data_IF_731883406260
#
_entry.id   IF_731883406260
#
_cell.length_a   1.000
_cell.length_b   1.000
_cell.length_c   1.000
_cell.angle_alpha   90.00
_cell.angle_beta   90.00
_cell.angle_gamma   90.00
#
_symmetry.space_group_name_H-M   'P 1'
#
loop_
_entity.id
_entity.type
_entity.pdbx_description
1 polymer ?
#
# COMPACT_ATOMS: atom_id res chain seq x y z
N UNK A 1 -1.08 34.06 10.21
CA UNK A 1 -1.48 33.41 8.69
C UNK A 1 -0.90 34.41 7.48
N UNK A 2 -1.09 33.40 6.84
CA UNK A 2 -0.85 33.89 5.06
C UNK A 2 -1.98 34.58 4.21
N UNK A 3 -2.46 35.62 3.60
CA UNK A 3 -3.34 35.54 2.81
C UNK A 3 -2.67 35.31 1.48
N UNK A 4 -3.56 34.72 0.74
CA UNK A 4 -3.35 34.24 -0.93
C UNK A 4 -3.67 35.43 -1.40
N UNK A 5 -2.65 35.54 -2.77
CA UNK A 5 -3.52 36.53 -4.12
C UNK A 5 -3.22 35.79 -5.34
N UNK A 6 -2.69 35.05 -5.23
CA UNK A 6 -2.15 33.97 -6.47
C UNK A 6 -1.99 32.32 -6.27
N UNK A 7 -2.78 31.78 -6.91
CA UNK A 7 -3.20 30.18 -6.86
C UNK A 7 -2.23 29.69 -8.68
N UNK A 8 -1.24 28.65 -8.60
CA UNK A 8 -0.93 27.43 -9.44
C UNK A 8 -1.61 26.36 -9.59
N UNK A 9 -2.37 26.14 -10.70
CA UNK A 9 -3.08 25.28 -10.81
C UNK A 9 -2.43 24.48 -11.33
N UNK A 10 -2.42 23.09 -11.77
CA UNK A 10 -1.70 22.22 -12.86
C UNK A 10 -2.20 20.48 -12.27
N UNK A 11 -3.43 20.22 -12.47
CA UNK A 11 -4.11 18.96 -11.84
C UNK A 11 -4.85 18.28 -13.33
N UNK A 12 -4.24 16.76 -13.19
CA UNK A 12 -4.50 15.55 -14.02
C UNK A 12 -6.03 15.01 -13.70
N UNK A 13 -6.36 15.09 -12.04
CA UNK A 13 -7.44 14.62 -11.60
C UNK A 13 -8.38 15.74 -11.42
N UNK A 14 -9.44 16.24 -11.64
CA UNK A 14 -10.28 17.60 -12.02
C UNK A 14 -11.15 17.06 -10.86
N UNK A 15 -11.25 16.27 -10.34
CA UNK A 15 -12.24 16.11 -9.57
C UNK A 15 -12.92 17.48 -8.27
N UNK A 16 -13.90 18.06 -8.09
CA UNK A 16 -13.88 18.85 -6.75
C UNK A 16 -12.99 20.24 -7.72
N UNK A 17 -12.56 20.47 -8.42
CA UNK A 17 -11.75 21.66 -8.98
C UNK A 17 -12.93 22.86 -9.37
N UNK A 18 -14.40 22.66 -9.56
CA UNK A 18 -14.90 23.72 -9.95
C UNK A 18 -15.41 24.00 -8.45
N UNK A 19 -15.77 23.27 -7.56
CA UNK A 19 -16.33 23.75 -6.02
C UNK A 19 -14.59 24.83 -5.66
N UNK A 20 -13.24 24.43 -5.72
CA UNK A 20 -12.35 24.88 -5.88
C UNK A 20 -12.43 26.50 -6.14
N UNK A 21 -12.45 26.47 -7.59
CA UNK A 21 -12.49 27.61 -8.49
C UNK A 21 -13.46 28.92 -7.99
N UNK A 22 -14.61 28.14 -7.56
CA UNK A 22 -15.67 29.07 -7.25
C UNK A 22 -15.21 29.97 -6.08
N UNK A 23 -14.54 29.74 -4.79
CA UNK A 23 -13.89 29.64 -3.57
C UNK A 23 -13.24 31.14 -4.19
N UNK A 24 -11.82 30.29 -4.95
CA UNK A 24 -10.91 31.20 -5.43
C UNK A 24 -11.67 32.82 -6.26
N UNK A 25 -12.33 32.46 -6.66
CA UNK A 25 -13.13 33.65 -7.85
C UNK A 25 -13.63 34.60 -6.65
N UNK A 26 -14.36 34.09 -5.46
CA UNK A 26 -15.29 34.89 -4.21
C UNK A 26 -14.04 35.66 -3.91
N UNK A 27 -13.08 35.51 -3.61
CA UNK A 27 -12.00 36.48 -3.14
C UNK A 27 -11.03 37.02 -4.35
N UNK A 28 -11.10 37.15 -5.35
CA UNK A 28 -10.63 37.48 -6.84
C UNK A 28 -8.98 37.13 -6.89
N UNK A 29 -8.61 35.46 -6.87
CA UNK A 29 -7.55 35.12 -6.83
C UNK A 29 -7.04 35.01 -8.21
N UNK A 30 -6.03 35.59 -8.32
CA UNK A 30 -5.33 35.34 -10.01
C UNK A 30 -4.94 33.84 -10.29
N UNK A 31 -5.30 33.32 -11.28
CA UNK A 31 -5.04 31.75 -10.87
C UNK A 31 -4.04 31.34 -12.34
N UNK A 32 -2.60 30.96 -12.59
CA UNK A 32 -2.30 30.63 -13.28
C UNK A 32 -2.08 29.49 -13.65
N UNK A 33 -2.46 28.52 -14.44
CA UNK A 33 -2.22 26.95 -14.81
C UNK A 33 -1.72 27.06 -16.32
N UNK A 34 -1.58 25.82 -16.94
CA UNK A 34 -1.51 25.25 -18.15
C UNK A 34 -1.65 23.81 -19.07
N UNK A 35 -1.79 23.09 -19.88
CA UNK A 35 -2.34 22.72 -20.74
C UNK A 35 -3.85 22.23 -20.62
N UNK A 36 -4.39 21.21 -20.32
CA UNK A 36 -5.37 20.96 -19.97
C UNK A 36 -6.35 21.18 -19.01
N UNK A 37 -5.30 21.75 -17.84
CA UNK A 37 -5.86 22.28 -16.95
C UNK A 37 -6.12 24.19 -16.93
N UNK A 38 -5.72 24.70 -17.64
CA UNK A 38 -6.08 26.08 -18.22
C UNK A 38 -7.11 26.03 -18.81
N UNK A 39 -7.41 24.74 -20.32
CA UNK A 39 -8.39 24.97 -21.07
C UNK A 39 -9.81 24.72 -19.98
N UNK A 40 -9.70 23.24 -19.16
CA UNK A 40 -10.94 23.35 -18.08
C UNK A 40 -11.53 24.42 -16.86
N UNK A 41 -9.98 25.21 -16.39
CA UNK A 41 -10.29 26.39 -15.80
C UNK A 41 -11.35 27.41 -16.90
N UNK A 42 -10.83 27.56 -18.18
CA UNK A 42 -11.55 28.62 -18.84
C UNK A 42 -12.77 28.04 -19.60
N UNK A 43 -13.29 26.51 -19.77
CA UNK A 43 -14.29 26.07 -19.78
C UNK A 43 -15.58 26.31 -19.04
N UNK A 44 -14.86 26.06 -17.50
CA UNK A 44 -15.90 26.41 -16.28
C UNK A 44 -15.88 28.30 -16.05
N UNK A 45 -15.88 28.82 -17.09
CA UNK A 45 -15.71 30.35 -16.90
C UNK A 45 -15.32 31.26 -16.28
N UNK A 46 -13.83 30.58 -15.74
CA UNK A 46 -12.83 31.35 -14.70
C UNK A 46 -11.86 32.11 -15.36
N UNK A 47 -11.91 33.13 -15.14
CA UNK A 47 -10.35 33.52 -15.56
C UNK A 47 -8.52 33.21 -15.40
N UNK A 48 -7.70 33.02 -16.16
CA UNK A 48 -6.56 32.15 -15.95
C UNK A 48 -5.71 31.95 -16.78
N UNK A 49 -4.69 32.86 -16.24
CA UNK A 49 -3.48 33.08 -17.04
C UNK A 49 -2.64 31.49 -17.70
N UNK A 50 -1.84 31.69 -18.75
CA UNK A 50 -1.10 30.72 -19.10
C UNK A 50 0.36 30.84 -18.10
N UNK A 51 0.92 29.80 -18.41
CA UNK A 51 1.98 29.39 -17.87
C UNK A 51 3.25 30.30 -18.25
N UNK A 52 3.31 29.89 -19.86
CA UNK A 52 3.86 30.54 -20.87
C UNK A 52 3.58 32.28 -20.95
N UNK A 53 2.88 32.62 -20.60
CA UNK A 53 2.36 34.16 -20.35
C UNK A 53 3.51 34.72 -19.14
N UNK A 54 3.34 34.11 -18.14
CA UNK A 54 4.54 34.36 -16.81
C UNK A 54 5.77 34.13 -17.44
N UNK A 55 6.21 33.55 -17.69
CA UNK A 55 7.74 33.08 -18.37
C UNK A 55 8.04 33.64 -19.26
N UNK A 56 7.06 33.80 -20.44
CA UNK A 56 7.51 34.26 -21.84
C UNK A 56 8.62 33.32 -22.67
N UNK A 57 8.11 31.61 -22.09
CA UNK A 57 8.94 30.48 -23.10
C UNK A 57 7.22 29.78 -23.48
N UNK A 58 7.82 29.08 -24.78
CA UNK A 58 6.84 28.44 -25.24
C UNK A 58 6.97 26.68 -24.18
N UNK A 59 5.91 26.21 -24.35
CA UNK A 59 5.92 24.29 -23.85
C UNK A 59 6.92 23.91 -25.32
N UNK A 60 8.46 23.31 -24.61
CA UNK A 60 9.03 22.50 -25.07
C UNK A 60 9.47 21.14 -25.03
N UNK A 61 9.63 20.54 -26.17
CA UNK A 61 9.81 19.06 -25.99
C UNK A 61 8.63 18.02 -25.53
N UNK A 62 7.72 18.69 -26.36
CA UNK A 62 6.46 17.59 -26.39
C UNK A 62 5.67 17.81 -25.01
N UNK A 63 6.20 19.16 -24.15
CA UNK A 63 5.35 19.14 -22.67
C UNK A 63 6.39 18.89 -21.59
N UNK A 64 7.43 18.34 -21.82
CA UNK A 64 8.33 17.91 -20.48
C UNK A 64 9.16 19.32 -20.00
N UNK A 65 9.00 20.12 -20.53
CA UNK A 65 9.42 21.70 -19.93
C UNK A 65 8.47 22.41 -20.21
N UNK A 66 7.69 22.91 -19.59
CA UNK A 66 6.48 23.91 -18.81
C UNK A 66 6.80 24.61 -17.86
N UNK A 67 6.99 24.47 -16.85
CA UNK A 67 7.05 25.18 -15.69
C UNK A 67 8.23 25.12 -14.76
N UNK A 68 9.50 24.68 -15.12
CA UNK A 68 10.58 24.58 -14.79
C UNK A 68 11.56 25.74 -15.22
N UNK A 69 11.04 26.54 -14.62
CA UNK A 69 11.41 28.12 -15.13
C UNK A 69 11.49 29.14 -13.78
N UNK A 70 12.27 29.59 -13.56
CA UNK A 70 12.79 30.91 -12.63
C UNK A 70 11.66 31.98 -12.16
N UNK A 71 10.42 32.04 -13.08
CA UNK A 71 9.79 32.85 -12.74
C UNK A 71 8.68 32.43 -12.05
N UNK A 72 8.45 30.80 -12.32
CA UNK A 72 7.74 29.98 -11.22
C UNK A 72 8.26 29.29 -10.30
N UNK A 73 9.86 29.14 -9.88
CA UNK A 73 10.11 28.36 -9.03
C UNK A 73 10.65 29.27 -8.03
N UNK A 74 11.13 30.63 -8.57
CA UNK A 74 11.54 31.74 -7.44
C UNK A 74 10.23 32.55 -7.03
N UNK A 75 9.24 32.71 -7.63
CA UNK A 75 7.79 32.80 -7.01
C UNK A 75 7.26 31.99 -5.73
N UNK A 76 7.42 30.51 -6.13
CA UNK A 76 7.36 29.61 -5.13
C UNK A 76 8.34 29.46 -3.79
N UNK A 77 9.62 29.42 -3.79
CA UNK A 77 10.61 29.47 -3.25
C UNK A 77 11.00 30.65 -2.50
N UNK A 78 11.00 31.65 -2.78
CA UNK A 78 11.51 33.00 -2.18
C UNK A 78 10.83 33.35 -1.12
N UNK A 79 11.02 33.47 0.46
CA UNK A 79 10.99 33.68 1.26
C UNK A 79 10.83 35.45 1.55
N UNK A 80 9.51 35.25 2.07
CA UNK A 80 8.84 36.68 2.00
C UNK A 80 9.49 37.80 2.76
N UNK A 81 10.19 37.35 4.06
CA UNK A 81 10.33 38.14 5.42
C UNK A 81 12.51 38.31 5.05
N UNK A 82 12.30 37.63 4.16
CA UNK A 82 13.99 37.66 3.44
C UNK A 82 14.36 39.33 2.09
N UNK A 83 14.93 40.23 2.45
CA UNK A 83 15.26 41.67 2.07
C UNK A 83 15.93 40.95 0.82
N UNK A 84 17.03 40.45 0.65
CA UNK A 84 17.56 40.20 -0.50
C UNK A 84 16.64 38.90 -1.63
N UNK A 85 15.66 38.18 -0.89
CA UNK A 85 14.84 37.59 -1.65
C UNK A 85 13.82 38.36 -2.23
N UNK A 86 13.71 39.53 -1.63
CA UNK A 86 12.67 40.12 -2.19
C UNK A 86 13.10 41.45 -3.12
N UNK A 87 13.96 41.89 -2.88
CA UNK A 87 14.87 42.55 -3.63
C UNK A 87 15.04 41.98 -5.43
N UNK A 88 15.46 40.69 -4.98
CA UNK A 88 15.71 39.15 -6.50
C UNK A 88 14.46 39.18 -6.87
N UNK A 89 13.62 39.27 -6.78
CA UNK A 89 11.77 38.80 -7.08
C UNK A 89 11.66 40.25 -7.65
N UNK A 90 11.87 41.37 -7.57
CA UNK A 90 11.57 42.70 -8.09
C UNK A 90 12.69 43.12 -9.27
N UNK A 91 13.83 42.64 -9.09
CA UNK A 91 14.55 42.91 -10.16
C UNK A 91 14.78 41.79 -11.27
N UNK A 92 14.01 40.86 -10.76
CA UNK A 92 13.80 39.92 -12.20
C UNK A 92 12.38 40.05 -12.33
N UNK A 93 11.43 40.59 -12.07
CA UNK A 93 9.95 40.79 -12.32
C UNK A 93 9.34 39.07 -12.13
N UNK A 94 9.91 38.80 -11.24
CA UNK A 94 9.15 37.50 -10.01
C UNK A 94 7.89 38.18 -9.25
N UNK A 95 6.77 37.54 -9.62
CA UNK A 95 5.78 37.37 -8.46
C UNK A 95 5.77 36.15 -7.84
N UNK A 96 5.24 36.67 -6.26
CA UNK A 96 4.88 35.44 -4.99
C UNK A 96 3.21 34.69 -5.34
N UNK A 97 3.96 33.49 -5.39
CA UNK A 97 2.35 32.72 -5.51
C UNK A 97 2.12 31.89 -4.15
N UNK A 98 1.20 31.57 -3.65
CA UNK A 98 0.36 31.65 -2.18
C UNK A 98 0.03 30.44 -2.54
N UNK A 99 -0.66 29.71 -3.35
CA UNK A 99 -1.62 28.75 -3.69
C UNK A 99 -0.77 27.82 -5.03
N UNK A 100 -0.39 26.49 -4.16
CA UNK A 100 -0.22 25.36 -5.55
C UNK A 100 -1.08 24.26 -5.23
N UNK A 101 -2.12 24.03 -6.64
CA UNK A 101 -2.70 23.19 -6.42
C UNK A 101 -1.86 21.60 -7.47
N UNK A 102 -1.69 20.75 -7.00
CA UNK A 102 -1.18 19.82 -8.03
C UNK A 102 -1.18 18.62 -8.14
N UNK A 103 -1.81 17.90 -8.41
CA UNK A 103 -2.46 16.41 -7.79
C UNK A 103 -1.58 15.72 -9.64
N UNK A 104 -0.92 14.28 -9.05
CA UNK A 104 0.48 14.05 -10.18
C UNK A 104 -0.76 12.73 -10.91
N UNK A 105 -0.49 12.73 -12.26
CA UNK A 105 -0.71 11.42 -13.11
C UNK A 105 -0.67 10.41 -12.17
N UNK A 106 -1.62 9.21 -12.11
CA UNK A 106 -0.78 8.26 -11.25
C UNK A 106 0.02 7.60 -12.16
N UNK A 107 1.00 7.60 -11.74
CA UNK A 107 2.01 6.63 -12.65
C UNK A 107 1.54 4.99 -12.10
N UNK A 108 1.64 4.73 -10.46
CA UNK A 108 0.46 3.93 -10.63
C UNK A 108 0.00 3.28 -11.05
N UNK A 109 -1.54 3.89 -11.69
CA UNK A 109 -2.45 3.33 -13.16
C UNK A 109 -1.46 2.97 -13.73
N UNK A 110 -0.99 3.88 -14.22
CA UNK A 110 -0.42 3.50 -16.23
C UNK A 110 0.80 2.07 -16.16
N UNK A 111 1.20 1.65 -14.54
CA UNK A 111 2.23 0.60 -14.82
C UNK A 111 1.42 -0.67 -14.50
N UNK A 112 0.35 -0.54 -13.52
CA UNK A 112 -0.87 -1.55 -13.22
C UNK A 112 -1.22 -2.60 -14.37
N UNK A 113 -1.42 -1.38 -15.64
CA UNK A 113 -2.10 -2.21 -16.69
C UNK A 113 -0.97 -3.41 -17.24
N UNK A 114 -1.61 -4.53 -17.70
CA UNK A 114 -0.86 -5.48 -18.52
C UNK A 114 -0.21 -4.70 -19.66
N UNK A 115 0.81 -5.41 -19.60
CA UNK A 115 1.72 -4.69 -21.14
C UNK A 115 1.93 -3.41 -21.53
N UNK A 116 2.29 -2.62 -20.56
CA UNK A 116 2.39 -1.15 -20.61
C UNK A 116 4.10 -0.97 -20.92
N UNK A 117 4.48 -0.75 -22.12
CA UNK A 117 5.68 -0.26 -22.48
C UNK A 117 6.34 0.66 -21.78
N UNK A 118 8.26 0.47 -21.71
CA UNK A 118 8.91 0.81 -21.07
C UNK A 118 8.81 2.32 -21.62
N UNK A 119 8.74 2.28 -22.87
CA UNK A 119 8.26 3.98 -23.37
C UNK A 119 7.39 5.06 -23.15
N UNK A 120 6.35 3.97 -23.02
CA UNK A 120 5.11 4.44 -22.29
C UNK A 120 5.59 5.02 -21.08
N UNK A 121 5.49 4.30 -20.36
CA UNK A 121 5.52 4.06 -18.86
C UNK A 121 6.77 5.72 -18.69
N UNK A 122 7.82 5.81 -19.25
CA UNK A 122 8.99 6.77 -19.26
C UNK A 122 8.28 8.05 -19.69
N UNK A 123 7.56 8.25 -20.39
CA UNK A 123 6.99 9.46 -21.01
C UNK A 123 5.56 9.95 -20.14
N UNK A 124 4.99 9.26 -19.17
CA UNK A 124 4.70 9.15 -18.16
C UNK A 124 5.08 9.95 -16.77
N UNK A 125 6.34 9.63 -16.49
CA UNK A 125 7.06 10.59 -15.49
C UNK A 125 6.85 11.46 -15.78
N UNK A 126 6.70 12.19 -14.48
CA UNK A 126 6.21 14.12 -14.89
C UNK A 126 7.61 14.31 -13.75
N UNK A 127 7.89 15.54 -14.52
CA UNK A 127 9.23 16.38 -13.37
C UNK A 127 8.44 17.83 -13.30
N UNK A 128 8.05 18.25 -13.77
CA UNK A 128 7.16 19.61 -13.63
C UNK A 128 6.45 19.29 -12.13
N UNK A 129 5.23 18.74 -12.44
CA UNK A 129 4.58 18.46 -10.94
C UNK A 129 5.30 18.27 -9.77
N UNK A 130 6.28 17.22 -9.78
CA UNK A 130 7.25 17.00 -8.05
C UNK A 130 7.52 18.34 -7.74
N UNK A 131 8.37 18.86 -9.27
CA UNK A 131 9.53 19.74 -8.62
C UNK A 131 8.39 21.05 -7.99
N UNK A 132 7.00 21.21 -8.84
CA UNK A 132 6.43 22.19 -8.06
C UNK A 132 5.67 21.93 -6.69
N UNK A 133 5.91 20.53 -6.43
CA UNK A 133 5.02 20.47 -5.15
C UNK A 133 6.14 20.33 -4.38
N UNK A 134 7.57 19.85 -4.10
CA UNK A 134 8.46 20.30 -3.45
C UNK A 134 8.58 21.49 -3.40
N UNK A 135 8.99 22.57 -4.26
CA UNK A 135 9.28 23.80 -4.30
C UNK A 135 8.29 24.47 -3.31
N UNK A 136 6.96 24.61 -3.22
CA UNK A 136 5.67 24.72 -2.40
C UNK A 136 5.65 24.22 -1.15
N UNK A 137 5.67 22.76 -1.08
CA UNK A 137 6.32 22.72 0.64
C UNK A 137 7.06 23.02 1.18
N UNK A 138 8.71 23.23 0.49
CA UNK A 138 9.50 23.56 1.27
C UNK A 138 9.69 25.06 1.72
N UNK A 139 9.00 25.58 0.96
CA UNK A 139 8.49 27.32 1.69
C UNK A 139 7.29 27.34 2.11
N UNK A 140 6.79 26.18 2.76
CA UNK A 140 5.16 25.96 3.58
C UNK A 140 5.16 27.52 4.19
N UNK A 141 5.98 27.51 4.91
CA UNK A 141 5.84 29.41 6.06
C UNK A 141 5.02 30.22 4.96
N UNK A 142 5.05 30.59 3.68
CA UNK A 142 4.58 31.38 2.51
C UNK A 142 3.87 30.65 1.80
N UNK A 143 3.82 29.49 1.42
CA UNK A 143 3.20 28.84 0.33
C UNK A 143 2.46 27.84 0.93
N UNK A 144 0.61 27.68 0.61
CA UNK A 144 -0.12 26.78 0.99
C UNK A 144 0.24 25.42 -0.50
N UNK A 145 0.53 24.49 -0.16
CA UNK A 145 0.46 23.40 -1.37
C UNK A 145 -0.79 22.27 -0.95
N UNK A 146 -1.36 21.89 -2.44
CA UNK A 146 -2.68 21.04 -2.50
C UNK A 146 -2.25 19.47 -3.24
N UNK A 147 -1.96 18.68 -2.89
CA UNK A 147 -2.01 17.10 -3.89
C UNK A 147 -2.78 16.42 -3.90
N UNK A 148 -3.40 16.53 -3.56
CA UNK A 148 -5.56 15.92 -3.20
C UNK A 148 -6.34 16.63 -3.54
N UNK A 149 -7.66 16.17 -4.43
CA UNK A 149 -8.93 16.68 -4.13
C UNK A 149 -9.55 16.61 -2.60
N UNK A 150 -8.87 15.52 -1.94
CA UNK A 150 -10.13 15.38 -0.77
C UNK A 150 -9.25 16.40 0.41
N UNK A 151 -8.06 17.28 0.16
CA UNK A 151 -7.77 18.29 0.80
C UNK A 151 -8.47 19.51 0.80
N UNK A 152 -9.47 19.48 -0.44
CA UNK A 152 -9.92 20.63 -0.92
C UNK A 152 -10.91 21.48 -0.06
N UNK A 153 -12.33 20.56 0.80
CA UNK A 153 -12.73 20.52 1.83
C UNK A 153 -12.27 21.15 2.76
N UNK A 154 -11.44 20.63 3.68
CA UNK A 154 -10.50 21.12 4.78
C UNK A 154 -9.79 22.72 4.21
N UNK A 155 -9.20 22.47 3.14
CA UNK A 155 -8.54 24.28 2.45
C UNK A 155 -9.88 24.98 2.40
N UNK A 156 -10.85 24.93 1.75
CA UNK A 156 -11.89 25.68 1.45
C UNK A 156 -12.81 26.13 2.98
N UNK A 157 -12.93 25.26 3.88
CA UNK A 157 -13.53 25.70 5.22
C UNK A 157 -12.37 26.52 6.04
N UNK A 158 -11.06 26.55 5.83
CA UNK A 158 -10.29 27.57 6.93
C UNK A 158 -10.25 28.97 6.20
N UNK A 159 -10.12 28.60 4.71
CA UNK A 159 -9.81 30.12 3.65
C UNK A 159 -11.17 30.65 4.10
N UNK A 160 -11.98 29.98 3.63
CA UNK A 160 -13.79 31.13 4.12
C UNK A 160 -13.66 31.88 5.37
N UNK A 161 -13.37 30.77 6.61
CA UNK A 161 -13.68 30.82 8.22
C UNK A 161 -12.30 32.40 8.21
N UNK A 162 -10.99 32.10 7.60
CA UNK A 162 -10.10 33.25 7.64
C UNK A 162 -9.66 34.45 6.50
N UNK A 163 -11.39 35.07 5.86
CA UNK A 163 -10.91 35.51 4.99
C UNK A 163 -9.98 35.71 3.75
N UNK A 164 -9.98 34.04 3.59
CA UNK A 164 -8.38 34.18 2.52
C UNK A 164 -7.72 34.30 2.82
N UNK A 165 -7.34 33.88 4.25
CA UNK A 165 -5.77 33.53 4.99
C UNK A 165 -5.81 32.02 5.48
N UNK A 166 -4.51 31.61 5.28
CA UNK A 166 -4.77 30.33 5.80
C UNK A 166 -3.51 29.77 6.95
N UNK A 167 -3.39 29.19 8.02
CA UNK A 167 -2.82 29.13 9.21
C UNK A 167 -1.20 28.35 9.08
N UNK A 168 -0.41 28.59 9.69
CA UNK A 168 1.05 28.14 9.78
C UNK A 168 0.96 26.37 9.67
N UNK A 169 0.12 26.15 10.49
CA UNK A 169 -0.22 24.88 10.93
C UNK A 169 -0.67 24.30 9.91
N UNK A 170 -1.35 24.78 9.46
CA UNK A 170 -2.52 23.91 7.90
C UNK A 170 -1.30 23.56 6.86
N UNK A 171 -0.68 25.25 6.23
CA UNK A 171 0.38 24.86 5.40
C UNK A 171 1.42 23.68 6.03
N UNK A 172 2.01 23.24 7.22
CA UNK A 172 2.55 22.53 7.14
C UNK A 172 2.23 21.13 7.18
N UNK A 173 0.94 20.94 7.48
CA UNK A 173 0.08 19.57 7.35
C UNK A 173 0.13 19.15 5.98
N UNK A 174 0.05 20.11 5.08
CA UNK A 174 -0.38 19.68 3.60
C UNK A 174 1.19 19.70 3.02
N UNK A 175 2.21 20.05 3.14
CA UNK A 175 3.39 20.16 3.23
C UNK A 175 4.30 18.80 3.61
N UNK A 176 3.69 18.32 5.00
CA UNK A 176 3.80 16.93 5.21
C UNK A 176 3.44 15.73 4.27
N UNK A 177 2.10 16.48 3.70
CA UNK A 177 1.06 14.90 3.27
C UNK A 177 1.54 15.38 1.37
N UNK A 178 2.51 16.11 0.97
CA UNK A 178 3.15 16.91 -0.47
C UNK A 178 4.39 16.05 -0.34
N UNK A 179 5.09 15.93 0.73
CA UNK A 179 6.74 15.46 0.59
C UNK A 179 5.96 13.50 0.59
N UNK A 180 5.14 13.55 1.21
CA UNK A 180 4.71 11.89 1.33
C UNK A 180 4.02 11.35 -0.02
N UNK A 181 3.09 12.01 -0.69
CA UNK A 181 2.65 12.10 -1.84
C UNK A 181 4.38 12.01 -2.88
N UNK A 182 4.80 12.95 -2.89
CA UNK A 182 6.16 12.41 -3.87
C UNK A 182 7.18 11.75 -3.65
N UNK A 183 7.17 11.13 -2.53
CA UNK A 183 8.15 10.19 -2.04
C UNK A 183 7.51 8.82 -2.10
N UNK A 184 6.05 8.62 -2.35
CA UNK A 184 5.22 7.63 -2.59
C UNK A 184 5.39 7.50 -4.72
N UNK A 185 5.09 8.33 -5.23
CA UNK A 185 5.52 8.58 -6.59
C UNK A 185 7.16 8.39 -6.76
N UNK A 186 8.24 8.72 -6.23
CA UNK A 186 9.20 8.35 -6.76
C UNK A 186 9.07 6.80 -6.43
N UNK A 187 8.59 6.15 -5.19
CA UNK A 187 9.37 4.34 -5.23
C UNK A 187 7.74 3.93 -6.11
N UNK A 188 6.93 4.10 -6.83
CA UNK A 188 6.67 3.68 -7.79
C UNK A 188 7.72 3.45 -9.10
N UNK A 189 7.79 4.94 -9.44
CA UNK A 189 9.13 4.83 -10.54
C UNK A 189 9.68 4.01 -10.51
N UNK A 190 10.88 3.60 -9.29
CA UNK A 190 11.88 2.91 -8.83
C UNK A 190 11.66 1.20 -9.30
N UNK A 191 9.94 0.93 -8.20
CA UNK A 191 9.87 -0.46 -8.10
C UNK A 191 9.34 -1.05 -10.03
N UNK A 192 8.52 0.16 -11.18
CA UNK A 192 8.79 -0.20 -12.23
C UNK A 192 9.60 -0.45 -12.79
N UNK A 193 11.13 0.38 -12.67
CA UNK A 193 12.09 0.39 -12.94
C UNK A 193 13.12 -1.15 -12.46
N UNK A 194 12.77 -1.28 -11.41
CA UNK A 194 12.91 -2.75 -10.57
C UNK A 194 12.45 -4.01 -10.78
N UNK A 195 11.09 -3.73 -11.75
CA UNK A 195 10.50 -4.92 -12.35
C UNK A 195 10.60 -5.00 -13.89
N UNK A 196 11.77 -4.24 -14.20
CA UNK A 196 12.40 -4.83 -15.72
C UNK A 196 13.50 -5.40 -15.30
N UNK A 197 13.78 -5.43 -14.36
CA UNK A 197 14.93 -6.44 -13.66
C UNK A 197 15.17 -7.93 -13.58
N UNK A 198 15.77 -8.99 -13.62
CA UNK A 198 15.51 -9.85 -12.61
C UNK A 198 16.44 -10.06 -11.54
N UNK A 199 17.32 -9.05 -11.52
CA UNK A 199 18.08 -8.55 -10.44
C UNK A 199 17.46 -8.28 -9.05
N UNK A 200 18.18 -8.16 -7.94
CA UNK A 200 17.50 -7.48 -6.68
C UNK A 200 18.26 -6.40 -6.48
N UNK A 201 17.38 -5.29 -6.64
CA UNK A 201 18.44 -4.04 -6.60
C UNK A 201 19.35 -3.83 -5.94
N UNK A 202 20.46 -2.97 -5.31
CA UNK A 202 21.81 -2.64 -4.59
C UNK A 202 20.81 -1.94 -3.76
N UNK A 203 19.69 -1.22 -4.32
CA UNK A 203 18.89 -0.62 -2.72
C UNK A 203 17.55 -1.02 -2.97
N UNK A 204 17.00 -2.01 -1.60
CA UNK A 204 15.53 -2.29 -2.16
C UNK A 204 15.15 -1.39 -0.76
N UNK A 205 13.87 -0.53 -1.02
CA UNK A 205 13.16 0.38 -0.58
C UNK A 205 11.78 -0.04 0.07
N UNK A 206 11.29 -0.75 0.97
CA UNK A 206 10.58 -1.48 1.90
C UNK A 206 9.49 0.01 2.22
N UNK A 207 8.43 0.38 1.11
CA UNK A 207 6.94 0.74 2.03
C UNK A 207 6.11 0.12 2.71
N UNK A 208 5.55 0.59 4.12
CA UNK A 208 4.82 -0.47 4.65
C UNK A 208 3.39 0.63 5.23
N UNK A 209 2.19 0.14 5.01
CA UNK A 209 1.27 0.68 5.89
C UNK A 209 0.77 0.14 7.46
N UNK A 210 0.23 0.81 8.52
CA UNK A 210 0.04 0.06 9.17
C UNK A 210 -1.43 -0.40 8.80
N UNK A 211 -1.33 -1.62 9.46
CA UNK A 211 -2.65 -2.37 9.84
C UNK A 211 -3.78 -2.17 10.67
N UNK A 212 -3.03 -2.73 11.54
CA UNK A 212 -3.52 -2.48 13.01
C UNK A 212 -2.03 -2.18 14.23
N UNK A 213 -2.68 -2.17 15.36
CA UNK A 213 -1.52 -2.42 16.72
C UNK A 213 -1.97 -3.42 16.91
N UNK A 214 -1.23 -3.65 17.65
CA UNK A 214 -1.09 -5.38 18.29
C UNK A 214 -1.01 -4.87 19.96
N UNK A 215 -1.94 -6.00 20.55
CA UNK A 215 -1.70 -5.95 21.65
C UNK A 215 -0.83 -5.83 22.51
N UNK A 216 0.26 -6.83 22.28
CA UNK A 216 1.78 -7.11 22.28
C UNK A 216 2.64 -7.74 21.11
N UNK A 217 3.79 -7.73 21.48
CA UNK A 217 4.84 -8.40 20.72
C UNK A 217 4.67 -10.22 21.42
N UNK A 218 5.80 -10.97 20.62
CA UNK A 218 5.68 -12.17 21.12
C UNK A 218 5.51 -12.69 22.68
N UNK A 219 5.69 -11.39 23.22
CA UNK A 219 5.85 -11.53 24.74
C UNK A 219 4.94 -10.16 25.60
N UNK A 220 4.28 -9.75 26.88
CA UNK A 220 3.47 -8.94 26.66
C UNK A 220 3.44 -7.39 27.19
N UNK A 221 5.66 -7.67 27.78
CA UNK A 221 6.03 -6.32 27.60
C UNK A 221 6.39 -5.87 26.63
N UNK A 222 6.08 -6.57 25.49
CA UNK A 222 6.93 -5.85 24.06
C UNK A 222 5.64 -5.34 23.77
N UNK A 223 6.03 -4.01 22.71
CA UNK A 223 4.55 -3.27 21.85
C UNK A 223 4.95 -3.73 20.80
N UNK A 224 4.01 -4.14 19.84
CA UNK A 224 3.58 -4.47 18.26
C UNK A 224 2.21 -3.92 17.61
N UNK A 225 3.03 -3.70 15.97
CA UNK A 225 1.62 -3.20 14.93
C UNK A 225 2.25 -4.51 13.88
N UNK A 226 1.29 -4.79 13.20
CA UNK A 226 1.23 -5.35 12.05
C UNK A 226 1.25 -4.41 10.55
N UNK A 227 2.34 -4.78 9.92
CA UNK A 227 2.22 -4.11 8.76
C UNK A 227 2.33 -4.48 7.75
N UNK A 228 1.61 -3.98 6.49
CA UNK A 228 2.02 -4.67 5.06
C UNK A 228 2.38 -3.82 4.25
N UNK A 229 3.00 -4.49 3.45
CA UNK A 229 3.38 -3.34 1.74
C UNK A 229 2.95 -2.99 1.06
N UNK A 230 2.87 -1.16 0.87
CA UNK A 230 2.15 -0.55 0.40
C UNK A 230 1.68 -0.83 -1.00
N UNK A 231 -0.13 -0.86 -1.46
CA UNK A 231 -0.67 -1.28 -2.63
C UNK A 231 -0.77 -2.86 -2.49
N UNK A 232 0.26 -3.81 -1.66
CA UNK A 232 -0.45 -5.23 -1.58
C UNK A 232 -1.77 -5.35 -0.52
N UNK A 233 -2.65 -6.23 -1.13
CA UNK A 233 -3.53 -6.75 0.31
C UNK A 233 -2.77 -7.82 1.30
N UNK A 234 -3.94 -7.71 2.58
CA UNK A 234 -3.43 -9.20 2.80
C UNK A 234 -4.17 -10.53 2.37
N UNK A 235 -3.72 -11.54 2.01
CA UNK A 235 -3.98 -12.27 1.57
C UNK A 235 -4.83 -13.33 1.99
N UNK A 236 -5.71 -12.70 3.27
CA UNK A 236 -6.60 -13.64 3.89
C UNK A 236 -7.38 -12.66 4.47
N UNK A 237 -8.63 -13.29 4.78
CA UNK A 237 -9.67 -12.90 5.52
C UNK A 237 -10.58 -13.60 6.90
N UNK A 238 -10.60 -12.77 7.92
CA UNK A 238 -10.87 -12.79 9.22
C UNK A 238 -12.83 -13.06 9.37
N UNK A 239 -13.12 -13.93 9.22
CA UNK A 239 -14.66 -14.55 8.81
C UNK A 239 -15.01 -13.92 10.62
N UNK A 240 -14.68 -14.44 11.45
CA UNK A 240 -15.15 -14.29 12.98
C UNK A 240 -14.40 -14.36 13.72
N UNK A 241 -14.64 -14.31 15.38
CA UNK A 241 -13.39 -13.89 16.44
C UNK A 241 -13.07 -12.66 16.88
N UNK A 242 -11.94 -12.93 17.44
CA UNK A 242 -11.47 -11.65 18.39
C UNK A 242 -10.25 -11.60 17.43
N UNK A 243 -9.72 -10.26 17.42
CA UNK A 243 -8.82 -9.90 16.97
C UNK A 243 -7.01 -10.53 17.10
N UNK A 244 -6.52 -10.50 15.92
CA UNK A 244 -4.95 -11.62 16.13
C UNK A 244 -3.71 -10.76 16.65
N UNK A 245 -3.35 -11.72 17.63
CA UNK A 245 -2.75 -11.94 18.26
C UNK A 245 -0.94 -11.86 17.51
N UNK A 246 0.10 -11.35 18.06
CA UNK A 246 1.53 -11.06 17.24
C UNK A 246 1.84 -13.10 16.83
N UNK A 247 1.70 -13.69 17.94
CA UNK A 247 1.76 -15.38 17.90
C UNK A 247 0.81 -15.63 17.05
N UNK A 248 -0.27 -15.59 17.08
CA UNK A 248 -1.73 -15.65 15.76
C UNK A 248 -1.06 -15.36 14.68
N UNK A 249 -0.94 -14.06 14.20
CA UNK A 249 -0.26 -14.05 13.21
C UNK A 249 1.10 -14.17 12.66
N UNK A 250 1.74 -15.29 13.47
CA UNK A 250 3.08 -16.01 13.62
C UNK A 250 2.53 -17.46 12.65
N UNK A 251 1.98 -17.99 13.61
CA UNK A 251 0.99 -19.26 13.81
C UNK A 251 0.13 -18.89 12.28
N UNK A 252 -0.72 -18.32 11.81
CA UNK A 252 -1.16 -18.17 10.58
C UNK A 252 -0.27 -18.25 10.05
N UNK A 253 0.93 -17.20 9.57
CA UNK A 253 2.44 -17.93 8.38
C UNK A 253 2.30 -19.48 8.38
N UNK A 254 2.79 -19.82 9.28
CA UNK A 254 2.97 -21.50 9.38
C UNK A 254 2.17 -22.01 8.81
N UNK A 255 1.14 -21.49 9.20
CA UNK A 255 -0.46 -22.52 8.45
C UNK A 255 -0.63 -21.93 7.05
N UNK A 256 -0.11 -20.97 6.94
CA UNK A 256 -0.54 -21.00 5.10
C UNK A 256 0.50 -21.47 4.36
N UNK A 257 1.58 -21.47 4.71
CA UNK A 257 2.95 -22.21 3.87
C UNK A 257 2.17 -23.70 4.05
N UNK A 258 1.94 -24.39 5.70
CA UNK A 258 1.38 -25.72 5.48
C UNK A 258 0.92 -26.06 4.33
N UNK A 259 -0.38 -25.32 3.99
CA UNK A 259 -1.47 -25.04 3.56
C UNK A 259 -1.11 -25.28 1.59
N UNK A 260 0.10 -24.19 1.62
CA UNK A 260 0.62 -24.40 0.54
C UNK A 260 1.75 -25.29 -0.02
N UNK A 261 2.41 -25.86 0.76
CA UNK A 261 3.16 -26.98 1.10
C UNK A 261 2.04 -28.76 0.67
N UNK A 262 1.32 -28.73 1.41
CA UNK A 262 0.15 -30.24 1.12
C UNK A 262 -0.52 -30.03 -0.01
N UNK A 263 -0.73 -28.75 -0.42
CA UNK A 263 -1.61 -28.80 -1.61
C UNK A 263 -3.32 -29.01 -1.54
N UNK A 264 -3.86 -30.08 -1.30
CA UNK A 264 -4.61 -31.29 -1.42
C UNK A 264 -5.15 -32.09 -0.34
N UNK A 265 -6.06 -32.06 -0.10
CA UNK A 265 -6.56 -33.71 0.36
C UNK A 265 -6.11 -33.78 2.07
N UNK A 266 -5.80 -32.50 2.63
CA UNK A 266 -5.14 -32.47 3.47
C UNK A 266 -5.77 -32.00 5.21
N UNK A 267 -5.39 -32.50 6.23
CA UNK A 267 -5.72 -31.72 7.51
C UNK A 267 -4.45 -31.91 8.21
N UNK A 268 -4.07 -30.51 8.84
CA UNK A 268 -2.67 -30.35 9.57
C UNK A 268 -3.34 -29.54 10.75
N UNK A 269 -2.69 -29.61 12.12
CA UNK A 269 -3.14 -28.77 13.23
C UNK A 269 -1.48 -28.66 13.50
N UNK A 270 -1.31 -27.49 13.90
CA UNK A 270 -0.09 -26.53 14.45
C UNK A 270 -0.31 -26.24 15.90
N UNK A 271 0.71 -26.00 16.71
CA UNK A 271 1.00 -24.78 17.74
C UNK A 271 2.39 -23.92 17.77
N UNK A 272 2.33 -23.02 17.82
CA UNK A 272 3.90 -21.97 18.20
C UNK A 272 4.43 -22.33 16.91
N UNK A 273 3.89 -22.11 15.47
CA UNK A 273 4.45 -22.27 13.82
C UNK A 273 5.00 -24.11 13.73
N UNK A 274 4.76 -24.76 15.01
CA UNK A 274 4.99 -26.15 14.75
C UNK A 274 3.78 -27.26 13.95
N UNK A 275 3.93 -28.30 13.42
CA UNK A 275 3.03 -29.28 13.23
C UNK A 275 3.04 -30.40 14.68
N UNK A 276 1.47 -30.33 15.08
CA UNK A 276 2.09 -31.23 15.75
C UNK A 276 0.98 -32.61 15.59
N UNK A 277 0.34 -32.66 14.62
CA UNK A 277 -0.60 -33.62 13.47
C UNK A 277 -0.45 -33.16 11.91
N UNK A 278 -0.50 -33.89 11.17
CA UNK A 278 -0.99 -33.93 9.92
C UNK A 278 -1.06 -35.31 9.57
N UNK A 279 -2.32 -35.40 8.45
CA UNK A 279 -2.95 -36.26 7.61
C UNK A 279 -2.97 -35.90 6.43
N UNK A 280 -2.62 -36.25 5.18
CA UNK A 280 -3.28 -35.99 3.58
C UNK A 280 -3.99 -37.87 3.39
N UNK A 281 -5.06 -37.78 2.69
CA UNK A 281 -5.67 -38.67 2.06
C UNK A 281 -7.23 -38.18 1.55
N UNK A 282 -7.97 -39.31 1.15
CA UNK A 282 -9.40 -38.94 1.31
C UNK A 282 -10.32 -39.18 2.36
N UNK A 283 -10.43 -37.70 1.99
CA UNK A 283 -11.90 -37.64 3.04
C UNK A 283 -11.64 -36.65 4.76
N UNK A 284 -11.80 -35.44 4.01
CA UNK A 284 -11.83 -34.31 5.43
C UNK A 284 -11.98 -34.99 7.05
N UNK A 285 -13.05 -35.46 7.45
CA UNK A 285 -12.71 -35.99 8.65
C UNK A 285 -12.14 -36.79 9.07
N UNK A 286 -11.83 -37.80 8.33
CA UNK A 286 -10.48 -39.04 8.24
C UNK A 286 -9.26 -38.24 8.32
N UNK A 287 -8.75 -37.36 7.87
CA UNK A 287 -7.37 -36.53 8.02
C UNK A 287 -8.00 -35.68 9.16
N UNK A 288 -8.69 -35.11 9.54
CA UNK A 288 -8.81 -34.71 10.87
C UNK A 288 -8.62 -35.48 11.59
N UNK A 289 -9.18 -36.84 12.08
CA UNK A 289 -8.96 -37.59 13.50
C UNK A 289 -7.77 -38.30 13.41
N UNK A 290 -7.07 -38.81 12.16
CA UNK A 290 -5.58 -38.82 12.03
C UNK A 290 -4.35 -37.67 12.38
N UNK A 291 -5.25 -36.89 12.03
CA UNK A 291 -3.99 -35.33 12.48
C UNK A 291 -4.02 -35.28 13.82
N UNK A 292 -5.36 -35.38 14.38
CA UNK A 292 -5.44 -35.52 16.15
C UNK A 292 -4.76 -36.57 16.65
N UNK A 293 -4.92 -37.63 16.20
CA UNK A 293 -3.65 -39.28 16.88
C UNK A 293 -2.66 -38.60 16.97
N UNK A 294 -2.12 -37.96 15.93
CA UNK A 294 -0.40 -37.74 16.05
C UNK A 294 0.00 -37.40 18.04
N UNK A 295 -0.48 -36.14 17.72
CA UNK A 295 -0.13 -35.77 19.41
C UNK A 295 -1.03 -34.77 19.78
N UNK A 296 -2.25 -35.80 20.58
CA UNK A 296 -3.51 -35.50 21.24
C UNK A 296 -3.75 -34.52 22.35
N UNK A 297 -2.59 -33.97 22.74
CA UNK A 297 -2.39 -33.03 23.93
C UNK A 297 -1.94 -31.90 23.44
N UNK A 298 -0.84 -31.95 22.31
CA UNK A 298 -0.69 -31.05 21.67
C UNK A 298 -1.44 -29.66 20.88
N UNK A 299 -2.21 -30.41 20.07
CA UNK A 299 -3.27 -29.37 19.27
C UNK A 299 -3.80 -28.52 20.08
N UNK A 300 -4.16 -28.98 21.43
CA UNK A 300 -5.29 -28.18 22.01
C UNK A 300 -4.56 -27.14 22.48
N UNK A 301 -5.55 -25.43 22.39
CA UNK A 301 -5.23 -24.45 21.80
C UNK A 301 -4.32 -23.72 20.59
N UNK A 302 -4.11 -25.09 19.77
CA UNK A 302 -3.62 -24.86 18.34
C UNK A 302 -4.43 -24.20 17.36
N UNK A 303 -3.97 -24.37 16.12
CA UNK A 303 -4.43 -24.33 14.42
C UNK A 303 -4.82 -25.13 14.07
N UNK A 304 -5.95 -25.11 13.48
CA UNK A 304 -6.38 -26.20 12.38
C UNK A 304 -6.36 -25.73 11.04
N UNK A 305 -5.73 -26.35 9.97
CA UNK A 305 -5.36 -25.77 8.75
C UNK A 305 -6.77 -26.96 7.67
N UNK A 306 -7.47 -26.51 7.04
CA UNK A 306 -7.81 -27.68 6.13
C UNK A 306 -7.62 -27.31 4.46
N UNK A 307 -7.11 -27.83 3.68
CA UNK A 307 -6.98 -27.95 2.04
C UNK A 307 -8.20 -27.20 1.15
N UNK A 308 -9.47 -27.82 1.77
CA UNK A 308 -10.32 -27.71 1.04
C UNK A 308 -11.78 -26.67 2.43
N UNK A 309 -13.31 -26.51 1.84
CA UNK A 309 -14.21 -26.18 2.73
C UNK A 309 -14.23 -26.86 3.62
N UNK A 310 -14.10 -26.75 5.01
CA UNK A 310 -14.85 -26.79 6.04
C UNK A 310 -16.33 -27.43 6.02
N UNK A 311 -16.08 -28.57 5.98
CA UNK A 311 -17.86 -29.34 5.82
C UNK A 311 -18.25 -29.44 7.60
N UNK A 312 -19.20 -29.26 7.70
CA UNK A 312 -20.29 -29.64 8.92
C UNK A 312 -19.57 -30.75 10.03
N UNK A 313 -19.48 -31.66 9.13
CA UNK A 313 -18.98 -33.31 9.99
C UNK A 313 -17.49 -32.71 10.62
N UNK A 314 -16.55 -32.12 10.06
CA UNK A 314 -15.25 -31.57 10.62
C UNK A 314 -15.49 -30.31 11.56
N UNK A 315 -16.34 -29.71 11.44
CA UNK A 315 -16.56 -28.37 12.07
C UNK A 315 -17.02 -28.62 13.35
N UNK A 316 -17.83 -29.94 13.23
CA UNK A 316 -18.28 -30.53 14.95
C UNK A 316 -17.52 -31.47 15.17
N UNK A 317 -16.41 -31.95 14.78
CA UNK A 317 -15.80 -33.01 15.54
C UNK A 317 -14.60 -32.04 16.00
N UNK A 318 -13.77 -30.93 15.26
CA UNK A 318 -12.99 -29.80 15.99
C UNK A 318 -13.49 -29.24 16.84
N UNK A 319 -14.77 -28.85 17.20
CA UNK A 319 -15.27 -27.70 17.86
C UNK A 319 -15.31 -28.68 19.38
N UNK A 320 -15.23 -29.59 19.21
CA UNK A 320 -15.16 -30.24 20.82
C UNK A 320 -14.01 -30.05 21.71
N UNK A 321 -13.06 -29.78 20.77
CA UNK A 321 -11.58 -29.04 21.42
C UNK A 321 -11.65 -27.32 21.52
N UNK A 322 -10.64 -26.84 22.32
CA UNK A 322 -10.62 -25.48 22.49
C UNK A 322 -9.57 -25.14 21.22
N UNK A 323 -9.64 -24.67 20.05
CA UNK A 323 -8.57 -23.98 18.60
C UNK A 323 -8.57 -22.62 19.06
N UNK A 324 -7.43 -21.97 18.96
CA UNK A 324 -7.43 -21.00 18.62
C UNK A 324 -7.62 -19.72 17.19
N UNK A 325 -7.42 -21.01 16.25
CA UNK A 325 -7.43 -20.79 14.53
C UNK A 325 -8.46 -21.68 14.08
N UNK A 326 -8.83 -21.45 12.89
CA UNK A 326 -9.28 -22.59 11.90
C UNK A 326 -8.73 -21.53 10.57
N UNK A 327 -8.15 -22.38 9.42
CA UNK A 327 -7.36 -21.75 8.25
C UNK A 327 -8.33 -22.18 7.37
N UNK A 328 -8.82 -22.04 6.40
CA UNK A 328 -9.19 -22.66 4.94
C UNK A 328 -9.51 -21.70 4.38
N UNK A 329 -9.65 -22.71 2.65
CA UNK A 329 -10.07 -22.00 1.41
C UNK A 329 -11.28 -21.38 1.58
N UNK A 330 -12.34 -22.04 2.45
CA UNK A 330 -13.60 -21.73 2.58
C UNK A 330 -14.20 -22.67 3.68
N UNK A 331 -15.96 -22.19 4.11
CA UNK A 331 -16.24 -22.75 5.14
C UNK A 331 -17.87 -22.92 4.67
N UNK A 332 -18.10 -24.18 5.10
CA UNK A 332 -20.05 -24.33 4.30
C UNK A 332 -20.60 -23.19 5.56
N UNK A 333 -22.11 -23.09 5.34
CA UNK A 333 -22.59 -22.74 6.01
C UNK A 333 -23.26 -22.76 7.48
N UNK A 334 -23.02 -24.37 7.66
CA UNK A 334 -23.24 -25.10 8.63
C UNK A 334 -21.98 -25.13 9.29
N UNK A 335 -21.19 -25.18 8.79
CA UNK A 335 -19.44 -25.34 9.34
C UNK A 335 -19.23 -23.99 10.19
N UNK A 336 -19.28 -22.82 9.47
CA UNK A 336 -19.74 -21.58 9.99
C UNK A 336 -20.40 -21.23 11.24
N UNK A 337 -21.95 -21.65 11.38
CA UNK A 337 -22.70 -21.86 12.21
C UNK A 337 -22.33 -22.84 13.55
N UNK A 338 -21.79 -23.44 13.14
CA UNK A 338 -21.44 -24.36 14.20
C UNK A 338 -19.97 -23.57 14.95
N UNK A 339 -19.44 -22.84 14.51
CA UNK A 339 -17.92 -22.55 14.66
C UNK A 339 -18.47 -20.88 15.64
N UNK A 340 -19.07 -20.10 14.29
CA UNK A 340 -19.92 -18.95 15.36
C UNK A 340 -20.43 -18.70 16.92
N UNK A 341 -20.36 -20.15 17.08
CA UNK A 341 -20.92 -19.94 18.66
C UNK A 341 -19.69 -19.97 19.26
N UNK A 342 -18.31 -20.25 19.31
CA UNK A 342 -17.38 -19.72 19.78
C UNK A 342 -17.09 -18.62 19.94
N UNK A 343 -17.40 -17.66 20.80
CA UNK A 343 -17.02 -16.50 20.81
C UNK A 343 -16.09 -15.96 19.94
N UNK A 344 -14.63 -16.43 20.70
CA UNK A 344 -12.91 -16.09 20.48
C UNK A 344 -12.41 -17.05 19.08
N UNK A 345 -13.29 -17.52 18.72
CA UNK A 345 -12.57 -18.78 17.85
C UNK A 345 -12.05 -17.75 16.49
N UNK A 346 -11.31 -17.75 15.72
CA UNK A 346 -10.90 -17.12 14.63
C UNK A 346 -11.16 -17.68 13.63
N UNK A 347 -11.95 -17.38 12.57
CA UNK A 347 -12.05 -18.25 11.04
C UNK A 347 -11.39 -17.38 10.16
N UNK A 348 -10.28 -18.26 9.67
CA UNK A 348 -9.53 -17.51 8.27
C UNK A 348 -9.55 -18.43 7.44
N UNK A 349 -10.55 -16.95 6.05
CA UNK A 349 -10.47 -17.59 4.91
C UNK A 349 -8.95 -17.77 4.44
N UNK A 350 -8.40 -18.55 3.14
CA UNK A 350 -7.25 -18.08 2.51
C UNK A 350 -7.26 -18.81 1.19
N UNK A 351 -7.31 -17.97 -0.08
CA UNK A 351 -6.47 -18.93 -1.33
C UNK A 351 -4.89 -19.68 -0.91
N UNK A 352 -4.65 -20.63 -0.96
CA UNK A 352 -3.43 -21.03 -0.79
C UNK A 352 -2.63 -20.50 -2.12
N UNK A 353 -3.24 -21.19 -3.02
CA UNK A 353 -3.01 -21.09 -4.44
C UNK A 353 -2.41 -19.81 -4.87
N UNK A 354 -3.65 -18.72 -4.60
CA UNK A 354 -2.92 -17.53 -5.12
C UNK A 354 -1.91 -16.96 -4.21
N UNK A 355 -1.63 -17.26 -2.84
CA UNK A 355 -0.67 -17.06 -2.04
C UNK A 355 0.29 -17.43 -2.58
N UNK A 356 0.42 -18.45 -2.99
CA UNK A 356 1.60 -19.13 -3.55
C UNK A 356 2.26 -18.70 -4.70
N UNK A 357 1.56 -17.89 -5.75
CA UNK A 357 2.13 -17.18 -7.15
C UNK A 357 2.78 -16.03 -6.69
N UNK A 358 1.61 -14.88 -5.97
CA UNK A 358 1.98 -13.96 -4.79
C UNK A 358 2.84 -12.98 -4.15
N UNK A 359 3.31 -14.58 -3.30
CA UNK A 359 4.16 -14.16 -2.45
C UNK A 359 5.25 -15.10 -2.64
N UNK A 360 6.90 -15.05 -3.84
CA UNK A 360 7.44 -15.81 -4.27
C UNK A 360 8.92 -15.53 -3.47
N UNK A 361 9.10 -14.67 -2.70
CA UNK A 361 10.19 -14.00 -2.01
C UNK A 361 10.08 -13.54 -0.30
N UNK A 362 10.63 -14.57 0.86
CA UNK A 362 10.84 -14.42 2.17
C UNK A 362 11.79 -13.08 2.49
N UNK A 363 11.48 -12.18 3.70
CA UNK A 363 12.74 -11.57 4.03
C UNK A 363 12.37 -10.70 5.48
N UNK A 364 13.45 -11.60 5.95
CA UNK A 364 13.76 -11.80 7.38
C UNK A 364 14.94 -10.46 8.31
N UNK A 365 14.32 -10.10 9.07
CA UNK A 365 15.06 -9.47 9.86
C UNK A 365 16.31 -10.40 10.56
N UNK A 366 17.76 -9.91 10.30
CA UNK A 366 18.77 -10.64 11.00
C UNK A 366 19.92 -9.24 11.31
N UNK A 367 20.36 -10.05 12.42
CA UNK A 367 21.34 -8.88 13.16
C UNK A 367 21.69 -7.47 12.45
N UNK A 368 20.97 -6.30 12.63
CA UNK A 368 21.03 -5.41 11.89
C UNK A 368 21.24 -5.05 10.20
N UNK A 369 20.18 -5.98 9.67
CA UNK A 369 20.07 -6.11 8.63
C UNK A 369 18.58 -6.83 8.45
N UNK A 370 18.82 -7.38 6.80
CA UNK A 370 17.79 -8.38 6.19
C UNK A 370 18.62 -8.83 5.71
N UNK A 371 17.99 -10.02 5.58
CA UNK A 371 18.09 -11.34 4.62
C UNK A 371 16.82 -11.37 3.50
N UNK A 372 16.89 -11.88 2.47
CA UNK A 372 16.36 -11.78 1.05
C UNK A 372 16.68 -13.27 0.39
N UNK A 373 15.48 -13.70 0.21
CA UNK A 373 15.40 -15.16 -0.24
C UNK A 373 14.45 -15.31 -1.24
N UNK A 374 14.04 -16.28 -1.94
CA UNK A 374 13.14 -17.12 -2.64
C UNK A 374 12.61 -17.83 -1.65
N UNK A 375 11.03 -18.05 -1.84
CA UNK A 375 9.97 -19.18 -0.71
C UNK A 375 10.41 -20.65 -1.72
N UNK A 376 10.85 -21.15 -0.20
CA UNK A 376 10.84 -22.72 -0.90
C UNK A 376 9.71 -23.44 -1.65
N UNK A 377 9.60 -23.67 -3.01
CA UNK A 377 8.56 -24.04 -3.27
C UNK A 377 8.76 -25.88 -4.17
N UNK A 378 10.23 -26.02 -3.66
CA UNK A 378 10.22 -27.27 -4.02
C UNK A 378 10.34 -28.40 -3.64
N UNK A 379 9.40 -29.39 -3.74
CA UNK A 379 9.09 -30.34 -3.31
C UNK A 379 9.32 -31.58 -3.83
N UNK A 380 9.98 -32.57 -2.78
CA UNK A 380 10.66 -34.20 -3.52
C UNK A 380 9.85 -34.51 -4.00
N UNK A 381 9.96 -35.50 -4.75
CA UNK A 381 9.65 -36.43 -5.36
C UNK A 381 9.83 -38.12 -5.67
N UNK A 382 9.25 -38.70 -6.34
CA UNK A 382 9.49 -40.20 -6.18
C UNK A 382 10.81 -40.51 -6.95
N UNK A 383 11.04 -39.32 -8.31
CA UNK A 383 12.51 -39.34 -9.12
C UNK A 383 13.56 -39.06 -8.54
N UNK A 384 13.18 -38.20 -7.01
CA UNK A 384 14.64 -37.03 -6.07
C UNK A 384 15.10 -38.75 -5.16
N UNK A 385 14.28 -39.56 -5.07
CA UNK A 385 15.14 -40.81 -4.03
C UNK A 385 15.67 -41.17 -4.61
N UNK A 386 17.00 -42.15 -4.11
CA UNK A 386 18.08 -42.62 -4.31
C UNK A 386 18.02 -43.96 -3.35
N UNK A 387 17.74 -45.35 -4.31
CA UNK A 387 17.84 -45.98 -3.38
C UNK A 387 18.69 -46.69 -2.50
N UNK A 388 19.19 -46.93 -1.36
CA UNK A 388 20.61 -47.46 -0.27
C UNK A 388 20.73 -48.76 0.07
N UNK A 389 19.28 -49.18 0.33
CA UNK A 389 19.63 -50.63 0.68
C UNK A 389 18.71 -51.93 -0.88
N UNK A 390 18.08 -52.94 -0.35
CA UNK A 390 17.53 -53.76 -1.42
C UNK A 390 16.36 -53.89 -1.03
N UNK A 391 15.54 -53.11 -0.18
CA UNK A 391 14.49 -53.27 -0.17
C UNK A 391 13.61 -52.44 -0.93
N UNK A 392 12.40 -53.38 -1.35
CA UNK A 392 11.63 -52.70 -2.42
C UNK A 392 10.37 -51.60 -1.73
N UNK A 393 10.57 -50.44 -1.99
CA UNK A 393 9.35 -49.78 -1.95
C UNK A 393 8.03 -50.28 -3.03
N UNK A 394 6.83 -50.15 -1.52
CA UNK A 394 5.75 -50.08 -2.66
C UNK A 394 5.12 -48.77 -2.81
N UNK A 395 4.30 -48.75 -3.26
CA UNK A 395 3.71 -46.96 -3.82
C UNK A 395 3.35 -46.77 -2.04
N UNK A 396 2.29 -47.10 -1.35
CA UNK A 396 2.14 -46.96 -0.30
C UNK A 396 3.65 -46.73 0.72
N UNK A 397 4.34 -46.99 0.75
CA UNK A 397 5.34 -46.43 1.34
C UNK A 397 6.33 -45.13 0.51
N UNK A 398 5.52 -45.08 -0.57
CA UNK A 398 6.25 -43.74 -1.26
C UNK A 398 5.33 -42.66 -1.31
N UNK A 399 3.73 -42.90 -0.44
CA UNK A 399 2.89 -41.76 -0.43
C UNK A 399 2.93 -41.49 0.82
#
# INVERSE_FOLDING_TARGET
MKKIHRALISVSDKSGLENLLQVLAEYSIEIISTGGTLKKIKELGYPAKAVEEITGFPEMMNGRVKTLHPKIHGGLLALRDNLDHVKAMEAHGILPIDLVVVNLYPFEQVTEKPAVSTELAIENIDIGGPSMIRSAAKNYRDVCVLVSPNQYEKFIAEFRQNDGKISKETRFQFAMEAFTRTAAYDLAISRFFESKTQEDPSIKILTLEKKQNLRYGENPHQKAAFYVEMSKKIPWKQLHGKELSFNNLLDLDAAIEMGITLQKDFCALLKHTNPCGVAAGKGQLENLRKAMQSDPVSFFGGIAVFSEAVQKEAAEEISKHFMEIIVAPAFTSEALSIFQQKKNLRLIEVDFAQVAEKFTKNLRYAAGGYLLQDTDRTFASEKDLEKKTNATLTKEDIE
#
